data_IF_676774199590
#
_entry.id   IF_676774199590
#
_cell.length_a   1.000
_cell.length_b   1.000
_cell.length_c   1.000
_cell.angle_alpha   90.00
_cell.angle_beta   90.00
_cell.angle_gamma   90.00
#
_symmetry.space_group_name_H-M   'P 1'
#
loop_
_entity.id
_entity.type
_entity.pdbx_description
1 polymer ?
#
# COMPACT_ATOMS: atom_id res chain seq x y z
N UNK A 1 -10.88 8.01 -7.52
CA UNK A 1 -11.05 6.97 -7.16
C UNK A 1 -11.65 6.11 -8.19
N UNK A 2 -11.76 5.08 -8.08
CA UNK A 2 -11.92 3.87 -9.09
C UNK A 2 -12.29 2.46 -8.29
N UNK A 3 -13.68 1.86 -9.19
CA UNK A 3 -13.39 0.54 -8.20
C UNK A 3 -13.03 -0.35 -8.92
N UNK A 4 -12.05 -1.43 -8.72
CA UNK A 4 -11.37 -2.24 -9.72
C UNK A 4 -12.66 -3.46 -9.60
N UNK A 5 -13.21 -3.96 -8.10
CA UNK A 5 -13.43 -4.96 -7.97
C UNK A 5 -14.63 -4.79 -6.83
N UNK A 6 -15.62 -5.58 -6.86
CA UNK A 6 -16.69 -5.63 -5.51
C UNK A 6 -17.08 -7.28 -5.89
N UNK A 7 -16.99 -7.68 -3.92
CA UNK A 7 -17.56 -8.79 -3.96
C UNK A 7 -18.66 -9.00 -2.78
N UNK A 8 -19.95 -9.42 -3.21
CA UNK A 8 -21.11 -9.23 -2.32
C UNK A 8 -21.45 -10.49 -1.55
N UNK A 9 -21.79 -10.43 -0.41
CA UNK A 9 -21.96 -11.24 0.80
C UNK A 9 -23.52 -11.20 1.23
N UNK A 10 -23.87 -11.61 1.95
CA UNK A 10 -25.55 -11.90 2.76
C UNK A 10 -25.00 -10.79 3.59
N UNK A 11 -24.25 -10.40 4.12
CA UNK A 11 -24.07 -9.32 5.04
C UNK A 11 -23.12 -8.21 4.97
N UNK A 12 -22.52 -8.40 3.69
CA UNK A 12 -21.63 -7.39 3.73
C UNK A 12 -20.75 -7.33 2.58
N UNK A 13 -20.57 -6.31 2.05
CA UNK A 13 -19.49 -5.59 0.82
C UNK A 13 -18.22 -5.63 0.87
N UNK A 14 -17.22 -6.22 0.13
CA UNK A 14 -15.65 -6.65 -0.20
C UNK A 14 -15.58 -5.50 -1.68
N UNK A 15 -14.68 -4.19 -1.46
CA UNK A 15 -14.21 -3.66 -2.42
C UNK A 15 -12.87 -3.39 -2.54
N UNK A 16 -12.20 -3.71 -3.96
CA UNK A 16 -11.09 -3.03 -4.29
C UNK A 16 -11.08 -1.88 -4.69
N UNK A 17 -10.38 -0.79 -4.48
CA UNK A 17 -10.40 0.59 -4.98
C UNK A 17 -9.18 0.90 -5.26
N UNK A 18 -8.89 1.09 -6.19
CA UNK A 18 -7.48 2.11 -6.72
C UNK A 18 -8.35 3.99 -6.13
N UNK A 19 -6.96 4.37 -5.47
CA UNK A 19 -7.11 5.58 -5.24
C UNK A 19 -6.45 6.53 -5.13
N UNK A 20 -6.16 7.85 -5.95
CA UNK A 20 -4.87 8.57 -6.33
C UNK A 20 -5.33 9.87 -5.47
N UNK A 21 -4.74 10.98 -4.59
CA UNK A 21 -4.78 11.79 -4.88
C UNK A 21 -3.69 12.89 -4.37
N UNK A 22 -3.52 13.95 -4.33
CA UNK A 22 -2.14 15.11 -3.85
C UNK A 22 -2.90 15.41 -2.53
N UNK A 23 -1.69 15.36 -1.69
CA UNK A 23 -1.49 15.41 -0.24
C UNK A 23 -1.78 17.30 0.49
N UNK A 24 -2.79 17.88 -0.25
CA UNK A 24 -3.04 19.29 -0.30
C UNK A 24 -3.15 19.72 1.17
N UNK A 25 -4.20 19.01 1.47
CA UNK A 25 -4.36 19.20 3.39
C UNK A 25 -4.35 17.99 4.50
N UNK A 26 -4.91 18.56 5.41
CA UNK A 26 -4.53 16.99 6.43
C UNK A 26 -5.73 16.12 6.56
N UNK A 27 -4.89 14.39 6.26
CA UNK A 27 -5.59 13.19 5.83
C UNK A 27 -5.57 12.46 6.94
N UNK A 28 -6.26 12.64 8.37
CA UNK A 28 -6.32 11.43 9.42
C UNK A 28 -6.38 10.52 9.27
N UNK A 29 -7.06 9.87 8.71
CA UNK A 29 -7.32 8.54 8.26
C UNK A 29 -6.19 7.98 7.57
N UNK A 30 -5.43 8.36 7.05
CA UNK A 30 -4.24 7.93 6.00
C UNK A 30 -2.73 8.31 6.47
N UNK A 31 -3.19 9.85 6.79
CA UNK A 31 -1.98 10.49 7.21
C UNK A 31 -1.86 10.99 8.59
N UNK A 32 -2.26 10.53 9.98
CA UNK A 32 -2.67 11.38 11.20
C UNK A 32 -1.41 12.21 11.74
N UNK A 33 -1.71 13.38 11.63
CA UNK A 33 -0.32 14.30 12.40
C UNK A 33 0.34 14.87 10.93
N UNK A 34 0.24 14.32 9.80
CA UNK A 34 1.37 14.88 9.24
C UNK A 34 0.53 16.38 8.22
N UNK A 35 1.53 17.04 8.10
CA UNK A 35 0.89 18.55 7.65
C UNK A 35 0.98 18.10 5.82
N UNK A 36 -0.06 19.10 5.12
CA UNK A 36 0.31 19.05 3.72
C UNK A 36 1.84 18.40 3.22
N UNK A 37 2.00 17.67 2.59
CA UNK A 37 2.92 17.23 1.73
C UNK A 37 3.49 17.99 0.53
N UNK A 38 2.36 17.93 -0.33
CA UNK A 38 1.98 18.36 -1.73
C UNK A 38 2.41 17.45 -2.65
N UNK A 39 2.38 16.05 -2.16
CA UNK A 39 3.20 14.86 -2.83
C UNK A 39 1.22 14.00 -3.70
N UNK A 40 1.57 13.43 -4.83
CA UNK A 40 0.98 12.58 -4.88
C UNK A 40 0.96 11.18 -4.46
N UNK A 41 -0.18 10.45 -4.64
CA UNK A 41 -0.25 9.07 -3.84
C UNK A 41 -1.40 8.29 -5.05
N UNK A 42 -0.92 7.39 -5.45
CA UNK A 42 -1.37 6.48 -5.70
C UNK A 42 -1.57 4.48 -5.20
N UNK A 43 -2.48 4.29 -4.39
CA UNK A 43 -2.60 3.34 -3.74
C UNK A 43 -4.08 2.73 -4.01
N UNK A 44 -3.87 0.97 -3.63
CA UNK A 44 -5.40 0.19 -3.83
C UNK A 44 -5.57 0.25 -2.30
N UNK A 45 -6.72 0.33 -2.10
CA UNK A 45 -7.45 -0.02 -0.79
C UNK A 45 -8.49 -0.72 -0.85
N UNK A 46 -8.56 -1.91 0.34
CA UNK A 46 -9.22 -3.01 0.44
C UNK A 46 -10.83 -2.23 1.39
N UNK A 47 -11.28 -2.04 1.05
CA UNK A 47 -12.80 -1.95 2.03
C UNK A 47 -13.55 -2.95 2.07
N UNK A 48 -14.13 -3.04 3.34
CA UNK A 48 -15.26 -3.87 4.16
C UNK A 48 -15.88 -3.43 4.74
N UNK A 49 -17.69 -3.77 3.91
CA UNK A 49 -18.57 -2.46 4.85
C UNK A 49 -19.41 -4.07 5.47
N UNK A 50 -19.81 -4.08 6.77
CA UNK A 50 -21.06 -5.34 6.58
C UNK A 50 -22.35 -4.29 7.48
N UNK A 51 -23.50 -4.94 7.11
CA UNK A 51 -24.40 -4.60 7.37
C UNK A 51 -25.38 -5.22 8.71
N UNK A 52 -26.31 -4.66 8.81
CA UNK A 52 -27.26 -5.15 9.96
C UNK A 52 -28.46 -4.19 9.63
N UNK A 53 -29.42 -5.12 9.53
CA UNK A 53 -31.06 -4.71 9.70
C UNK A 53 -30.98 -3.80 8.64
N UNK A 54 -30.39 -3.81 7.11
CA UNK A 54 -30.44 -3.09 6.69
C UNK A 54 -29.93 -1.75 6.16
N UNK A 55 -28.70 -1.93 7.46
CA UNK A 55 -27.95 -0.65 7.88
C UNK A 55 -26.95 -1.02 7.66
N UNK A 56 -25.50 0.22 7.52
CA UNK A 56 -24.07 0.01 7.45
C UNK A 56 -24.05 -0.30 9.07
N UNK A 57 -23.06 -0.95 9.58
CA UNK A 57 -22.49 -1.91 10.90
C UNK A 57 -21.39 -1.46 11.29
N UNK A 58 -20.41 -1.95 10.41
CA UNK A 58 -19.15 -1.93 10.42
C UNK A 58 -18.51 -1.81 8.99
N UNK A 59 -17.30 -0.73 9.08
CA UNK A 59 -16.53 -0.45 8.23
C UNK A 59 -15.21 -1.14 8.13
N UNK A 60 -14.43 -1.43 7.39
CA UNK A 60 -12.89 -1.53 7.94
C UNK A 60 -12.07 -1.55 6.63
N UNK A 61 -10.95 -0.78 6.81
CA UNK A 61 -10.25 -0.13 5.38
C UNK A 61 -8.42 -0.68 5.66
N UNK A 62 -8.18 -1.38 4.53
CA UNK A 62 -6.94 -1.78 4.44
C UNK A 62 -6.60 -1.20 3.19
N UNK A 63 -4.82 -0.69 3.66
CA UNK A 63 -4.07 -0.26 2.84
C UNK A 63 -2.74 -0.51 3.42
N UNK A 64 -1.72 0.00 2.22
CA UNK A 64 -0.10 -0.49 2.53
C UNK A 64 0.00 1.40 2.68
N UNK A 65 0.43 1.13 4.48
CA UNK A 65 1.24 2.27 4.96
C UNK A 65 2.40 2.33 4.49
N UNK A 66 3.37 1.65 4.24
CA UNK A 66 4.44 2.04 4.03
C UNK A 66 5.03 2.53 2.62
N UNK A 67 3.87 1.90 1.39
CA UNK A 67 3.72 2.77 0.35
C UNK A 67 3.50 4.37 0.12
N UNK A 68 2.46 4.71 1.13
CA UNK A 68 1.86 6.05 1.40
C UNK A 68 3.05 6.55 1.67
N UNK A 69 3.62 6.22 3.19
CA UNK A 69 4.76 7.10 3.94
C UNK A 69 6.05 7.77 2.86
N UNK A 70 6.24 6.15 1.75
CA UNK A 70 7.45 6.46 1.13
C UNK A 70 6.79 7.18 -0.30
N UNK A 71 5.65 7.21 -0.85
CA UNK A 71 5.11 8.19 -1.79
C UNK A 71 4.86 9.83 -1.41
N UNK A 72 4.87 10.15 0.38
CA UNK A 72 4.69 11.13 0.72
C UNK A 72 6.44 11.83 1.10
N UNK A 73 7.30 10.91 0.53
CA UNK A 73 8.68 11.34 1.03
C UNK A 73 9.09 11.39 2.94
N UNK A 74 8.26 10.59 3.52
CA UNK A 74 8.55 10.23 5.05
C UNK A 74 9.25 8.82 5.33
N UNK A 75 9.05 8.01 4.03
CA UNK A 75 9.81 7.18 4.15
C UNK A 75 11.47 6.83 3.43
N UNK A 76 12.61 6.86 3.41
CA UNK A 76 13.11 6.64 2.92
C UNK A 76 13.95 5.52 2.17
N UNK A 77 13.70 4.51 1.86
CA UNK A 77 14.12 3.00 1.41
C UNK A 77 15.45 3.04 1.71
N UNK A 78 16.45 3.88 1.19
CA UNK A 78 17.75 3.79 1.75
C UNK A 78 18.04 3.68 2.94
N UNK A 79 17.46 3.94 4.20
CA UNK A 79 17.78 4.61 5.04
C UNK A 79 17.13 2.68 5.91
N UNK A 80 18.06 2.06 6.03
CA UNK A 80 18.44 0.47 6.28
C UNK A 80 18.89 0.39 7.82
N UNK A 81 18.15 -0.03 9.01
CA UNK A 81 19.17 0.12 10.20
C UNK A 81 20.38 -0.54 10.07
N UNK A 82 21.61 -0.42 10.75
CA UNK A 82 22.54 -1.33 10.44
C UNK A 82 23.11 -2.37 10.92
N UNK A 83 21.90 -2.87 12.06
CA UNK A 83 22.14 -4.28 12.27
C UNK A 83 21.67 -5.34 10.66
N UNK A 84 20.83 -4.53 9.69
CA UNK A 84 20.14 -5.10 8.98
C UNK A 84 20.94 -5.09 7.28
N UNK A 85 22.10 -3.80 7.59
CA UNK A 85 22.60 -3.39 6.34
C UNK A 85 23.26 -4.43 5.86
N UNK A 86 23.89 -4.74 4.71
CA UNK A 86 24.52 -5.49 3.95
C UNK A 86 26.05 -4.91 4.29
N UNK A 87 26.61 -5.89 4.21
CA UNK A 87 28.09 -5.34 5.04
C UNK A 87 29.17 -6.48 3.64
N UNK A 88 30.11 -5.26 3.70
CA UNK A 88 30.83 -5.42 1.96
C UNK A 88 31.95 -6.45 2.85
N UNK A 89 31.86 -7.37 1.74
CA UNK A 89 32.34 -8.97 1.77
C UNK A 89 31.35 -9.48 1.41
N UNK A 90 29.79 -9.46 2.33
CA UNK A 90 29.09 -10.86 2.45
C UNK A 90 28.91 -11.28 0.57
N UNK A 91 29.08 -12.21 0.24
CA UNK A 91 29.16 -12.81 -1.00
C UNK A 91 27.43 -13.55 -0.62
N UNK A 92 26.92 -13.66 0.22
CA UNK A 92 26.05 -14.37 0.68
C UNK A 92 24.75 -13.73 0.43
N UNK A 93 23.74 -14.01 -0.79
CA UNK A 93 22.41 -14.04 -0.86
C UNK A 93 21.82 -13.07 0.37
N UNK A 94 22.34 -14.02 1.19
CA UNK A 94 20.99 -13.73 2.83
C UNK A 94 22.20 -12.46 3.31
N UNK A 95 22.90 -11.88 3.50
CA UNK A 95 24.23 -11.39 3.85
C UNK A 95 23.35 -9.40 4.59
N UNK A 96 22.07 -9.27 4.44
CA UNK A 96 21.39 -8.20 4.69
C UNK A 96 20.56 -7.62 3.49
N UNK A 97 20.50 -6.04 3.72
CA UNK A 97 19.74 -5.61 2.95
C UNK A 97 20.47 -4.55 2.53
N UNK A 98 20.38 -4.17 1.60
CA UNK A 98 20.46 -2.63 0.57
C UNK A 98 19.55 -1.74 0.98
N UNK A 99 18.05 -2.15 0.39
CA UNK A 99 17.23 -1.27 0.93
C UNK A 99 16.08 -1.73 1.17
N UNK A 100 15.05 -1.17 2.27
CA UNK A 100 13.66 -1.27 2.70
C UNK A 100 13.10 -1.69 1.50
N UNK A 101 12.43 -3.34 1.55
CA UNK A 101 11.59 -3.53 0.61
C UNK A 101 9.77 -3.04 1.04
N UNK A 102 9.81 -1.67 -0.12
CA UNK A 102 8.61 -0.62 0.09
C UNK A 102 8.19 -1.08 -1.28
N UNK A 103 7.09 -0.54 -2.17
CA UNK A 103 6.52 -0.29 -3.11
C UNK A 103 5.93 1.46 -3.47
N UNK A 104 5.88 2.00 -4.24
CA UNK A 104 5.52 3.18 -4.83
C UNK A 104 4.50 2.68 -5.25
N UNK A 105 3.73 4.10 -6.09
CA UNK A 105 2.88 3.97 -6.64
C UNK A 105 2.05 2.70 -7.89
N UNK A 106 3.78 2.03 -8.25
CA UNK A 106 3.57 1.01 -9.29
C UNK A 106 2.64 -0.47 -9.02
N UNK A 107 2.52 -0.53 -7.60
CA UNK A 107 2.13 -1.60 -7.42
C UNK A 107 0.45 -1.30 -7.58
N UNK A 108 0.19 0.08 -7.23
CA UNK A 108 -1.37 0.32 -7.41
C UNK A 108 -1.77 0.22 -9.22
N UNK A 109 -0.64 0.45 -9.83
CA UNK A 109 -1.07 0.79 -11.44
C UNK A 109 -0.88 -0.81 -11.82
N UNK A 110 -0.11 -1.54 -11.19
CA UNK A 110 0.10 -2.94 -11.55
C UNK A 110 -1.57 -3.47 -11.20
N UNK A 111 -2.15 -3.24 -10.58
CA UNK A 111 -3.60 -3.75 -9.85
C UNK A 111 -4.60 -3.39 -10.71
N UNK A 112 -4.45 -2.60 -11.29
CA UNK A 112 -5.35 -2.11 -12.12
C UNK A 112 -5.22 -2.21 -13.50
N UNK A 113 -3.82 -2.99 -13.86
CA UNK A 113 -4.01 -3.79 -14.94
C UNK A 113 -4.12 -4.86 -15.23
N UNK A 114 -5.24 -5.85 -16.31
CA UNK A 114 -5.93 -7.05 -15.85
C UNK A 114 -4.60 -7.70 -17.15
N UNK A 115 -3.88 -7.06 -17.54
CA UNK A 115 -3.12 -7.99 -18.46
C UNK A 115 -2.06 -8.15 -17.93
N UNK A 116 -1.60 -7.58 -16.54
CA UNK A 116 -0.23 -7.56 -15.79
C UNK A 116 -0.23 -8.62 -15.38
N UNK A 117 0.80 -9.49 -16.00
CA UNK A 117 1.64 -11.02 -15.47
C UNK A 117 2.51 -11.22 -14.60
N UNK A 118 3.10 -10.02 -14.26
CA UNK A 118 3.92 -9.79 -13.25
C UNK A 118 2.98 -10.05 -11.75
N UNK A 119 3.15 -11.16 -11.04
CA UNK A 119 3.33 -11.00 -9.56
C UNK A 119 4.24 -10.71 -9.09
N UNK A 120 4.35 -10.07 -7.41
CA UNK A 120 4.87 -9.55 -6.51
C UNK A 120 6.54 -10.23 -6.93
N UNK A 121 7.51 -9.03 -8.10
CA UNK A 121 9.14 -9.66 -7.59
C UNK A 121 9.77 -10.14 -6.71
N UNK A 122 9.07 -10.34 -5.13
CA UNK A 122 9.65 -10.65 -4.00
C UNK A 122 9.76 -11.97 -3.48
N UNK A 123 8.76 -12.68 -4.58
CA UNK A 123 8.20 -13.70 -4.29
C UNK A 123 8.66 -14.64 -5.57
N UNK A 124 10.10 -15.05 -5.78
CA UNK A 124 10.73 -15.76 -6.94
C UNK A 124 10.36 -17.35 -6.54
N UNK A 125 9.66 -18.09 -5.43
CA UNK A 125 9.45 -18.90 -5.32
C UNK A 125 8.30 -19.74 -4.71
N UNK A 126 6.75 -19.65 -5.53
CA UNK A 126 6.08 -20.07 -5.26
C UNK A 126 5.98 -21.94 -5.56
#
# INVERSE_FOLDING_TARGET
>A
MRLISRTTGADRIVDELYINFKHTCQMPWILPGVPPTNQKVEIVVVSIVGFRAGKVWSERVYWDQASVLFQVGLLDPEEVPEQFKRKEGDDDEEGGLEMLPVSGSEAARKVMDVESEEFNDMIDDW
#
